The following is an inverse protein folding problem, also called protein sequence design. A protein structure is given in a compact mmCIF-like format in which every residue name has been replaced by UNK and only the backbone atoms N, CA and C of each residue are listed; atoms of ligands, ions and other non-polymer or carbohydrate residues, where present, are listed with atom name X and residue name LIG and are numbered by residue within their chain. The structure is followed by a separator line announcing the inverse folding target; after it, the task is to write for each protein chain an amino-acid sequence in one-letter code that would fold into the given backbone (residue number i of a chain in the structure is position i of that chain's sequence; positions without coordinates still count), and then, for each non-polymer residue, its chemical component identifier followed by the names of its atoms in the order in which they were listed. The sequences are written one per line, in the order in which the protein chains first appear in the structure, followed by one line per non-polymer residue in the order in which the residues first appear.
data_IF_702477999603
#
_entry.id   IF_702477999603
#
_cell.length_a   1.000
_cell.length_b   1.000
_cell.length_c   1.000
_cell.angle_alpha   90.00
_cell.angle_beta   90.00
_cell.angle_gamma   90.00
#
_symmetry.space_group_name_H-M   'P 1'
#
loop_
_entity.id
_entity.type
_entity.pdbx_description
1 polymer ?
#
# COMPACT_ATOMS: atom_id res chain seq x y z
N UNK A 1 -0.98 20.46 1.92
CA UNK A 1 -0.56 19.58 1.10
C UNK A 1 -0.44 18.34 1.54
N UNK A 2 -1.28 16.95 1.55
CA UNK A 2 -0.94 16.24 2.52
C UNK A 2 1.09 15.69 1.80
N UNK A 3 1.38 15.12 3.17
CA UNK A 3 2.69 15.00 3.13
C UNK A 3 2.76 13.34 3.88
N UNK A 4 1.80 13.24 3.92
CA UNK A 4 1.76 11.13 4.59
C UNK A 4 0.21 10.87 3.99
N UNK A 5 0.35 9.73 3.76
CA UNK A 5 -0.53 9.03 3.13
C UNK A 5 -1.22 7.54 4.68
N UNK A 6 -2.44 7.48 4.81
CA UNK A 6 -3.11 6.46 5.68
C UNK A 6 -3.35 5.08 4.81
N UNK A 7 -3.10 3.84 4.97
CA UNK A 7 -2.96 2.79 4.95
C UNK A 7 -2.79 1.79 6.05
N UNK A 8 -3.87 0.77 5.59
CA UNK A 8 -4.77 -0.07 6.91
C UNK A 8 -4.36 0.33 8.19
N UNK A 9 -4.77 1.47 8.77
CA UNK A 9 -4.40 2.22 10.17
C UNK A 9 -2.70 2.51 10.14
N UNK A 10 -2.33 2.42 9.62
CA UNK A 10 -0.70 3.01 9.45
C UNK A 10 -0.58 4.07 8.91
N UNK A 11 -0.01 4.88 9.06
CA UNK A 11 0.62 5.86 8.01
C UNK A 11 2.00 5.74 7.91
N UNK A 12 2.52 6.54 6.97
CA UNK A 12 3.25 6.76 6.09
C UNK A 12 4.16 8.14 5.20
N UNK A 13 5.08 8.19 5.02
CA UNK A 13 5.51 9.17 4.60
C UNK A 13 5.63 9.49 3.19
N UNK A 14 5.39 10.69 2.43
CA UNK A 14 5.34 11.10 0.82
C UNK A 14 6.60 10.31 0.19
N UNK A 15 6.81 9.02 -0.75
CA UNK A 15 7.86 8.77 -1.56
C UNK A 15 8.05 7.23 -0.61
N UNK A 16 7.44 7.23 0.51
CA UNK A 16 7.74 5.57 0.83
C UNK A 16 7.35 4.41 0.07
N UNK A 17 7.57 3.40 0.80
CA UNK A 17 7.48 2.19 -0.22
C UNK A 17 7.06 0.85 0.81
N UNK A 18 6.58 0.34 0.98
CA UNK A 18 6.27 -0.92 2.03
C UNK A 18 5.21 -1.78 1.16
N UNK A 19 5.26 -3.45 2.31
CA UNK A 19 4.80 -4.39 1.54
C UNK A 19 3.08 -3.82 2.12
N UNK A 20 2.28 -4.67 1.08
CA UNK A 20 0.32 -4.37 1.66
C UNK A 20 0.53 -5.76 2.70
N UNK A 21 -0.84 -5.83 3.39
CA UNK A 21 -0.85 -6.71 4.12
C UNK A 21 -1.41 -8.06 3.83
N UNK A 22 -1.14 -8.36 2.48
CA UNK A 22 -1.35 -9.54 2.12
C UNK A 22 0.36 -10.27 1.85
N UNK A 23 1.34 -9.46 2.06
CA UNK A 23 2.14 -9.32 2.36
C UNK A 23 3.25 -9.99 0.71
N UNK A 24 2.72 -9.70 -0.18
CA UNK A 24 3.13 -10.20 -1.52
C UNK A 24 2.98 -8.80 -1.98
N UNK A 25 1.94 -8.09 -2.25
CA UNK A 25 2.07 -6.87 -2.94
C UNK A 25 2.63 -5.93 -2.84
N UNK A 26 3.15 -4.52 -2.97
CA UNK A 26 4.09 -3.31 -2.73
C UNK A 26 3.62 -2.41 -2.72
N UNK A 27 3.21 -1.24 -1.79
CA UNK A 27 2.47 -0.50 -2.28
C UNK A 27 3.43 0.86 -2.11
N UNK A 28 3.63 2.26 -2.51
CA UNK A 28 3.94 3.46 -2.43
C UNK A 28 2.88 4.43 -1.83
N UNK A 29 3.49 5.46 -1.30
CA UNK A 29 2.92 6.80 -0.56
C UNK A 29 3.63 7.65 -1.43
N UNK A 30 2.16 8.30 -2.05
CA UNK A 30 2.53 9.49 -3.45
C UNK A 30 2.56 10.88 -2.37
N UNK A 31 3.02 12.01 -3.12
CA UNK A 31 2.58 13.10 -2.10
C UNK A 31 1.56 13.63 -2.46
N UNK A 32 0.49 14.36 -1.94
CA UNK A 32 -0.67 14.59 -2.29
C UNK A 32 -1.89 13.17 -1.36
N UNK A 33 -1.43 12.21 -0.64
CA UNK A 33 -1.79 11.37 0.15
C UNK A 33 -2.36 9.89 -0.02
N UNK A 34 -2.44 9.96 -1.13
CA UNK A 34 -2.74 9.04 -1.99
C UNK A 34 -1.72 7.53 -2.11
N UNK A 35 -2.23 6.39 -1.89
CA UNK A 35 -1.65 4.99 -1.93
C UNK A 35 -1.96 4.10 -3.69
N UNK A 36 -0.94 3.74 -3.83
CA UNK A 36 -1.07 3.00 -4.89
C UNK A 36 -0.19 1.58 -4.67
N UNK A 37 -0.65 0.13 -5.32
CA UNK A 37 0.12 -0.63 -4.85
C UNK A 37 0.42 -1.65 -6.05
N UNK A 38 0.74 -2.57 -6.22
CA UNK A 38 1.00 -3.61 -7.22
C UNK A 38 -0.32 -4.60 -6.87
N UNK A 39 -0.42 -5.02 -8.28
CA UNK A 39 -1.71 -6.19 -8.85
C UNK A 39 -1.02 -7.25 -9.01
N UNK A 40 0.30 -7.98 -8.08
CA UNK A 40 0.68 -9.13 -8.74
C UNK A 40 -0.37 -10.23 -8.35
N UNK A 41 -0.14 -11.40 -8.95
CA UNK A 41 -1.23 -12.50 -8.23
C UNK A 41 -0.41 -13.06 -7.08
N UNK A 42 -0.75 -13.54 -5.53
CA UNK A 42 -0.46 -13.67 -4.78
C UNK A 42 -0.84 -15.28 -4.58
N UNK A 43 0.37 -16.32 -4.15
CA UNK A 43 -0.35 -17.78 -3.82
C UNK A 43 -0.16 -18.24 -2.40
N UNK A 44 -1.69 -18.40 -2.14
CA UNK A 44 -1.37 -18.81 -0.36
C UNK A 44 -1.95 -17.62 0.23
N UNK A 45 -2.67 -16.40 -0.16
CA UNK A 45 -3.79 -15.54 0.39
C UNK A 45 -5.17 -15.96 0.05
N UNK A 46 -5.88 -16.19 1.09
CA UNK A 46 -7.43 -15.93 0.27
C UNK A 46 -7.42 -15.00 -0.63
N UNK A 47 -7.71 -14.99 -1.84
CA UNK A 47 -8.72 -13.65 -2.61
C UNK A 47 -9.46 -13.47 -2.23
N UNK A 48 -9.55 -11.85 -1.53
CA UNK A 48 -10.61 -11.20 -1.81
C UNK A 48 -9.51 -10.19 -2.60
N UNK A 49 -10.07 -9.58 -3.47
CA UNK A 49 -9.79 -8.23 -4.00
C UNK A 49 -10.00 -7.32 -2.97
N UNK A 50 -8.90 -6.77 -2.94
CA UNK A 50 -9.05 -5.10 -2.15
C UNK A 50 -9.67 -4.09 -2.49
#
# INVERSE_FOLDING_TARGET
MFSVCEYNGKRYKAGESFPDDDGCNTCNCHRGGAVACTLMFCLGTPIPLK
#
